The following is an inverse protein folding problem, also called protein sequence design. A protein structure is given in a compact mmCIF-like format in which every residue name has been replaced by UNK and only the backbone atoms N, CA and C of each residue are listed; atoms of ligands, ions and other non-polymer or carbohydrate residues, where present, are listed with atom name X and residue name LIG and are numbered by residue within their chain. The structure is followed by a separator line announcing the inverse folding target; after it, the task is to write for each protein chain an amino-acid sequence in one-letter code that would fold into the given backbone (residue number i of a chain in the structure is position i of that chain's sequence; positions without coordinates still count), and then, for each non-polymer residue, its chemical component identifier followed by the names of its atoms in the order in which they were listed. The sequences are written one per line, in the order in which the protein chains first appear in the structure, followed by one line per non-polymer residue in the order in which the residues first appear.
data_IF_223461890283
#
_entry.id   IF_223461890283
#
_cell.length_a   1.000
_cell.length_b   1.000
_cell.length_c   1.000
_cell.angle_alpha   90.00
_cell.angle_beta   90.00
_cell.angle_gamma   90.00
#
_symmetry.space_group_name_H-M   'P 1'
#
loop_
_entity.id
_entity.type
_entity.pdbx_description
1 polymer ?
#
# COMPACT_ATOMS: atom_id res chain seq x y z
N UNK A 1 -15.87 12.27 -11.18
CA UNK A 1 -14.57 11.15 -11.20
C UNK A 1 -14.78 9.92 -10.53
N UNK A 2 -14.34 8.71 -10.87
CA UNK A 2 -14.63 7.45 -10.16
C UNK A 2 -13.09 7.37 -9.85
N UNK A 3 -12.85 7.29 -8.95
CA UNK A 3 -11.44 6.29 -8.33
C UNK A 3 -11.53 5.05 -7.20
N UNK A 4 -10.70 4.57 -7.80
CA UNK A 4 -10.13 3.20 -6.84
C UNK A 4 -9.21 3.23 -6.07
N UNK A 5 -9.13 3.14 -5.12
CA UNK A 5 -7.97 2.94 -3.98
C UNK A 5 -7.47 1.96 -3.52
N UNK A 6 -6.46 0.88 -3.68
CA UNK A 6 -6.03 0.14 -3.37
C UNK A 6 -5.60 0.38 -1.89
N UNK A 7 -5.99 -0.83 -0.72
CA UNK A 7 -5.22 -0.45 0.54
C UNK A 7 -5.05 -1.56 1.24
N UNK A 8 -4.30 -1.60 1.84
CA UNK A 8 -3.26 -3.36 2.47
C UNK A 8 -3.81 -2.93 4.14
N UNK A 9 -3.92 -3.62 4.93
CA UNK A 9 -4.28 -3.78 6.08
C UNK A 9 -2.83 -4.62 6.27
N UNK A 10 -1.72 -4.38 7.04
CA UNK A 10 -0.45 -4.81 7.40
C UNK A 10 -0.15 -5.14 9.29
N UNK A 11 0.72 -5.55 9.33
CA UNK A 11 1.39 -5.31 10.57
C UNK A 11 1.85 -4.47 10.88
N UNK A 12 1.48 -3.66 12.49
CA UNK A 12 2.24 -2.24 12.68
C UNK A 12 3.75 -2.42 12.61
N UNK A 13 3.73 -1.49 11.80
CA UNK A 13 5.44 -0.67 11.41
C UNK A 13 6.39 -1.25 13.06
N UNK A 14 5.53 -0.57 13.68
CA UNK A 14 6.80 -0.47 14.90
C UNK A 14 6.07 -1.74 16.20
N UNK A 15 5.88 -2.42 15.50
CA UNK A 15 5.75 -4.15 16.25
C UNK A 15 6.48 -4.70 15.75
N UNK A 16 7.28 -5.63 16.52
CA UNK A 16 7.87 -6.99 16.00
C UNK A 16 7.30 -7.92 15.14
N UNK A 17 7.61 -7.65 14.13
CA UNK A 17 7.09 -8.77 12.57
C UNK A 17 8.28 -10.03 12.17
N UNK A 18 7.20 -11.21 12.77
CA UNK A 18 6.81 -12.20 12.68
C UNK A 18 6.98 -13.27 11.88
N UNK A 19 7.20 -14.48 11.33
CA UNK A 19 6.90 -15.31 10.26
C UNK A 19 6.28 -16.24 11.09
N UNK A 20 4.76 -16.88 10.50
CA UNK A 20 4.18 -18.25 10.58
C UNK A 20 5.33 -19.73 10.73
N UNK A 21 6.06 -20.14 11.73
CA UNK A 21 6.57 -21.41 11.06
C UNK A 21 6.19 -22.29 10.61
N UNK A 22 5.09 -22.82 10.49
CA UNK A 22 4.28 -23.72 9.49
C UNK A 22 4.65 -23.24 8.52
N UNK A 23 4.61 -22.20 7.51
CA UNK A 23 4.33 -21.78 5.88
C UNK A 23 5.40 -20.38 5.96
N UNK A 24 6.35 -20.02 6.84
CA UNK A 24 7.03 -19.05 6.52
C UNK A 24 6.10 -17.89 5.39
N UNK A 25 5.19 -17.70 5.85
CA UNK A 25 4.17 -16.60 6.02
C UNK A 25 4.37 -15.19 6.90
N UNK A 26 4.27 -14.22 6.76
CA UNK A 26 3.90 -13.42 7.45
C UNK A 26 3.09 -13.48 8.56
N UNK A 27 3.07 -12.96 9.65
CA UNK A 27 2.62 -13.74 11.13
C UNK A 27 1.41 -12.40 11.28
N UNK A 28 0.20 -12.75 10.94
CA UNK A 28 -1.13 -11.40 10.74
C UNK A 28 -1.55 -11.85 12.00
N UNK A 29 -2.04 -12.57 12.49
CA UNK A 29 -2.81 -12.92 13.81
C UNK A 29 -2.38 -12.38 15.03
N UNK A 30 -0.98 -12.63 15.42
CA UNK A 30 -0.62 -12.61 16.62
C UNK A 30 0.27 -10.79 16.88
N UNK A 31 0.10 -10.23 15.59
CA UNK A 31 -0.02 -8.97 15.91
C UNK A 31 -1.14 -8.02 15.21
N UNK A 32 -0.84 -6.71 16.49
CA UNK A 32 -1.81 -5.77 15.93
C UNK A 32 -1.86 -5.10 14.63
N UNK A 33 -2.58 -4.98 13.31
CA UNK A 33 -2.80 -4.67 12.44
C UNK A 33 -3.29 -3.19 11.87
N UNK A 34 -3.07 -2.51 11.23
CA UNK A 34 -3.41 -1.10 10.52
C UNK A 34 -3.66 -1.14 9.20
N UNK A 35 -4.28 0.35 8.44
CA UNK A 35 -3.82 0.62 7.37
C UNK A 35 -2.72 1.02 7.21
N UNK A 36 -2.19 0.00 6.02
CA UNK A 36 -0.58 0.48 5.75
C UNK A 36 -0.60 2.40 5.40
N UNK A 37 -0.10 2.97 6.16
CA UNK A 37 0.59 4.24 7.08
C UNK A 37 0.94 4.99 4.96
N UNK A 38 0.88 4.23 4.31
CA UNK A 38 1.86 4.48 2.64
C UNK A 38 0.16 4.44 1.79
N UNK A 39 -0.93 3.86 2.51
CA UNK A 39 -2.04 4.02 1.47
C UNK A 39 -2.86 4.96 2.22
N UNK A 40 -2.53 5.17 3.56
CA UNK A 40 -3.02 6.64 3.99
C UNK A 40 -3.22 8.12 2.94
N UNK A 41 -2.09 8.04 2.15
CA UNK A 41 -1.69 8.92 1.40
C UNK A 41 -2.41 8.64 0.19
N UNK A 42 -2.67 7.26 -0.50
CA UNK A 42 -3.47 7.22 -1.53
C UNK A 42 -5.20 7.70 -1.46
N UNK A 43 -5.31 7.22 -0.10
CA UNK A 43 -6.93 7.53 0.16
C UNK A 43 -6.96 9.03 0.36
N UNK A 44 -6.02 10.03 0.76
CA UNK A 44 -6.05 11.50 0.83
C UNK A 44 -6.10 11.90 -0.31
N UNK A 45 -5.20 11.67 -1.17
CA UNK A 45 -5.25 12.16 -2.20
C UNK A 45 -6.14 12.16 -3.52
N UNK A 46 -6.94 10.88 -3.21
CA UNK A 46 -8.27 10.31 -3.94
C UNK A 46 -9.64 11.07 -3.62
N UNK A 47 -9.52 11.49 -2.28
CA UNK A 47 -10.13 12.39 -1.37
C UNK A 47 -9.93 14.15 -2.39
N UNK A 48 -8.95 14.42 -2.26
CA UNK A 48 -8.79 15.54 -2.56
C UNK A 48 -9.34 16.03 -3.98
N UNK A 49 -8.91 14.65 -4.94
CA UNK A 49 -8.98 15.08 -5.97
C UNK A 49 -10.77 14.72 -6.25
N UNK A 50 -11.67 13.74 -5.71
CA UNK A 50 -12.98 14.20 -6.00
C UNK A 50 -13.64 15.25 -5.00
N UNK A 51 -13.03 16.14 -4.28
CA UNK A 51 -13.37 17.03 -3.58
C UNK A 51 -13.47 18.45 -4.56
N UNK A 52 -12.82 18.19 -5.11
CA UNK A 52 -12.61 19.49 -6.30
C UNK A 52 -13.58 19.06 -7.67
N UNK A 53 -13.29 17.64 -8.02
CA UNK A 53 -13.60 17.60 -9.58
C UNK A 53 -15.14 16.84 -9.26
N UNK A 54 -15.51 16.93 -8.27
CA UNK A 54 -16.63 15.84 -7.95
C UNK A 54 -16.37 14.02 -8.27
N UNK A 55 -17.25 13.47 -8.10
CA UNK A 55 -17.29 11.60 -7.63
C UNK A 55 -17.22 10.81 -6.77
N UNK A 56 -16.68 9.72 -6.42
CA UNK A 56 -16.93 8.77 -5.84
C UNK A 56 -15.53 8.20 -5.76
N UNK A 57 -15.22 7.53 -3.98
CA UNK A 57 -14.16 6.66 -3.59
C UNK A 57 -14.26 5.70 -3.42
N UNK A 58 -14.15 4.76 -4.09
CA UNK A 58 -14.59 3.44 -3.84
C UNK A 58 -12.44 2.83 -3.19
N UNK A 59 -12.88 2.02 -1.87
CA UNK A 59 -11.45 1.61 -1.65
C UNK A 59 -11.86 -0.04 -1.74
N UNK A 60 -10.66 -0.84 -1.91
CA UNK A 60 -11.05 -2.05 -2.46
C UNK A 60 -9.45 -2.86 -1.85
N UNK A 61 -9.89 -3.75 -0.62
CA UNK A 61 -8.45 -4.84 -0.25
C UNK A 61 -8.62 -5.91 -0.40
N UNK A 62 -7.83 -6.85 -0.21
CA UNK A 62 -7.37 -8.23 -0.01
C UNK A 62 -6.99 -8.76 0.79
N UNK A 63 -7.51 -10.10 1.70
CA UNK A 63 -6.99 -10.37 3.15
C UNK A 63 -7.86 -11.05 3.69
N UNK A 64 -7.04 -11.18 4.67
CA UNK A 64 -8.36 -12.03 5.84
C UNK A 64 -9.89 -11.31 6.29
N UNK A 65 -10.20 -11.84 7.20
CA UNK A 65 -11.45 -10.91 7.78
C UNK A 65 -11.16 -9.37 8.61
N UNK A 66 -9.60 -9.59 9.07
CA UNK A 66 -9.30 -8.29 10.04
C UNK A 66 -8.98 -6.96 9.02
N UNK A 67 -8.64 -6.97 7.77
CA UNK A 67 -8.66 -6.70 6.78
C UNK A 67 -9.78 -5.82 6.46
N UNK A 68 -10.83 -6.11 6.86
CA UNK A 68 -11.58 -4.94 6.85
C UNK A 68 -11.79 -3.79 7.59
N UNK A 69 -10.86 -3.98 8.62
CA UNK A 69 -10.19 -2.62 9.85
C UNK A 69 -9.41 -1.46 8.55
N UNK A 70 -8.48 -1.92 7.70
CA UNK A 70 -8.11 -0.81 7.06
C UNK A 70 -9.21 -0.37 6.10
N UNK A 71 -10.09 -1.13 5.82
CA UNK A 71 -11.54 -0.39 4.95
C UNK A 71 -12.09 0.45 5.46
N UNK A 72 -12.11 0.43 6.68
CA UNK A 72 -13.08 0.76 7.91
C UNK A 72 -12.64 2.15 8.05
N UNK A 73 -10.88 2.45 8.19
CA UNK A 73 -10.10 3.16 8.47
C UNK A 73 -10.46 4.19 7.44
N UNK A 74 -10.23 3.97 5.93
CA UNK A 74 -10.60 4.57 4.82
C UNK A 74 -11.53 4.92 4.62
N UNK A 75 -13.07 4.57 4.97
CA UNK A 75 -14.41 5.20 5.07
C UNK A 75 -14.67 5.86 5.84
N UNK A 76 -13.81 5.97 7.21
CA UNK A 76 -13.28 7.32 8.34
C UNK A 76 -12.69 8.78 8.04
N UNK A 77 -11.69 8.02 7.36
CA UNK A 77 -11.02 9.13 5.83
C UNK A 77 -11.80 9.90 5.48
N UNK A 78 -13.03 9.41 4.13
CA UNK A 78 -14.05 10.03 3.39
C UNK A 78 -14.55 9.12 2.56
N UNK A 79 -13.68 8.19 2.30
CA UNK A 79 -13.99 7.16 1.33
C UNK A 79 -15.85 6.44 1.16
N UNK A 80 -16.38 6.65 0.65
CA UNK A 80 -17.80 6.66 -0.14
C UNK A 80 -18.02 4.78 0.13
N UNK A 81 -17.42 3.89 -0.44
CA UNK A 81 -17.71 2.25 -0.40
C UNK A 81 -16.17 1.93 -0.24
N UNK A 82 -16.45 0.41 0.20
CA UNK A 82 -15.64 -0.36 0.03
C UNK A 82 -15.91 -1.71 -0.56
N UNK A 83 -14.59 -2.38 -0.71
CA UNK A 83 -14.91 -3.77 -1.36
C UNK A 83 -13.56 -4.42 -0.56
N UNK A 84 -14.15 -5.62 0.03
CA UNK A 84 -13.44 -6.79 0.44
C UNK A 84 -13.37 -7.99 -0.02
N UNK A 85 -12.26 -8.45 -0.48
CA UNK A 85 -12.04 -9.50 -1.29
C UNK A 85 -11.78 -10.92 -0.06
N UNK A 86 -11.93 -11.60 0.18
CA UNK A 86 -11.76 -12.34 1.28
C UNK A 86 -11.99 -13.97 0.52
N UNK A 87 -11.37 -14.73 1.22
CA UNK A 87 -11.25 -15.99 0.84
C UNK A 87 -10.12 -16.90 1.44
N UNK A 88 -10.11 -18.05 2.09
CA UNK A 88 -8.93 -18.59 2.84
C UNK A 88 -7.89 -18.97 1.53
N UNK A 89 -8.62 -19.38 0.26
CA UNK A 89 -7.67 -19.32 -0.89
C UNK A 89 -6.30 -18.80 -1.02
N UNK A 90 -6.92 -17.15 -1.17
CA UNK A 90 -5.90 -16.35 -1.01
C UNK A 90 -4.74 -16.57 -0.30
N UNK A 91 -4.80 -17.23 0.97
CA UNK A 91 -3.64 -17.29 1.83
C UNK A 91 -2.35 -17.49 1.05
N UNK A 92 -1.16 -16.80 1.40
CA UNK A 92 0.06 -16.81 0.82
C UNK A 92 0.40 -16.68 -0.12
N UNK A 93 -0.52 -15.93 -0.96
CA UNK A 93 -0.58 -15.51 -2.09
C UNK A 93 0.80 -14.29 -2.37
N UNK A 94 1.45 -14.22 -3.65
CA UNK A 94 2.52 -13.94 -3.70
C UNK A 94 2.13 -12.08 -4.46
N UNK A 95 3.19 -11.44 -4.82
CA UNK A 95 2.34 -9.88 -5.34
C UNK A 95 1.95 -10.26 -6.88
N UNK A 96 2.19 -11.39 -7.49
CA UNK A 96 1.54 -11.55 -8.94
C UNK A 96 0.19 -11.83 -8.51
N UNK A 97 -0.39 -13.05 -7.55
CA UNK A 97 -1.34 -13.56 -7.12
C UNK A 97 -2.38 -12.44 -6.70
N UNK A 98 -2.06 -11.76 -6.10
CA UNK A 98 -2.64 -10.19 -5.39
C UNK A 98 -2.92 -9.36 -6.59
N UNK A 99 -1.78 -9.39 -7.64
CA UNK A 99 -2.62 -8.34 -8.63
C UNK A 99 -3.32 -9.09 -9.57
N UNK A 100 -3.55 -9.89 -9.65
CA UNK A 100 -4.85 -10.68 -10.36
C UNK A 100 -5.86 -10.73 -9.74
N UNK A 101 -5.92 -10.76 -8.23
CA UNK A 101 -7.20 -10.52 -7.52
C UNK A 101 -7.95 -9.46 -7.68
N UNK A 102 -6.60 -8.04 -7.50
CA UNK A 102 -6.81 -6.59 -7.35
C UNK A 102 -8.07 -6.18 -8.85
N UNK A 103 -7.14 -6.65 -9.65
CA UNK A 103 -7.77 -6.59 -11.27
C UNK A 103 -8.91 -6.98 -11.43
N UNK A 104 -9.09 -8.23 -10.98
CA UNK A 104 -10.55 -8.85 -11.76
C UNK A 104 -11.52 -8.16 -10.24
N UNK A 105 -11.18 -7.84 -9.25
CA UNK A 105 -12.01 -6.90 -8.16
C UNK A 105 -12.47 -5.79 -8.62
N UNK A 106 -11.61 -4.95 -9.53
CA UNK A 106 -11.63 -3.53 -9.77
C UNK A 106 -12.24 -3.61 -11.11
N UNK A 107 -11.83 -4.40 -11.82
CA UNK A 107 -12.81 -5.06 -13.09
C UNK A 107 -14.27 -4.96 -12.98
N UNK A 108 -14.91 -5.94 -11.98
CA UNK A 108 -15.99 -6.46 -11.43
C UNK A 108 -16.71 -5.14 -10.85
N UNK A 109 -15.71 -4.36 -10.59
CA UNK A 109 -16.51 -2.80 -9.64
C UNK A 109 -17.10 -1.93 -10.85
N UNK A 110 -16.43 -2.30 -12.14
CA UNK A 110 -16.44 -1.31 -13.07
C UNK A 110 -15.28 -0.40 -13.07
N UNK A 111 -14.97 -0.21 -14.46
CA UNK A 111 -13.19 0.32 -14.65
C UNK A 111 -13.59 1.74 -14.10
N UNK A 112 -12.44 2.40 -13.51
CA UNK A 112 -12.61 3.71 -12.82
C UNK A 112 -11.97 4.51 -13.85
N UNK A 113 -12.02 5.63 -13.21
CA UNK A 113 -11.43 7.04 -14.25
C UNK A 113 -9.66 6.53 -14.07
N UNK A 114 -9.29 6.63 -12.35
CA UNK A 114 -8.54 6.66 -11.59
C UNK A 114 -8.06 5.60 -10.76
N UNK A 115 -7.08 4.50 -11.02
CA UNK A 115 -6.62 3.53 -9.91
C UNK A 115 -5.79 4.34 -8.92
N UNK A 116 -5.59 4.68 -7.40
CA UNK A 116 -4.87 4.80 -6.84
C UNK A 116 -4.40 3.78 -5.79
N UNK A 117 -2.92 3.86 -5.26
CA UNK A 117 -2.30 2.92 -4.63
C UNK A 117 -1.09 3.45 -4.00
N UNK A 118 -0.82 3.21 -2.74
CA UNK A 118 0.45 3.81 -2.80
C UNK A 118 1.46 3.28 -3.24
N UNK A 119 2.77 3.78 -2.34
CA UNK A 119 4.38 3.32 -3.67
C UNK A 119 4.41 2.04 -2.88
N UNK A 120 4.25 1.63 -2.49
CA UNK A 120 4.56 -0.12 -1.77
C UNK A 120 3.48 -0.22 -0.19
N UNK A 121 3.40 -1.61 0.06
CA UNK A 121 3.09 -2.07 1.20
C UNK A 121 4.61 -1.86 2.91
N UNK A 122 4.00 -1.33 3.58
CA UNK A 122 4.86 -1.22 5.07
C UNK A 122 5.27 -2.40 5.10
N UNK A 123 4.71 -3.49 4.89
CA UNK A 123 5.22 -4.85 5.35
C UNK A 123 6.09 -5.36 4.72
N UNK A 124 5.67 -6.02 2.82
CA UNK A 124 5.99 -6.49 2.30
C UNK A 124 7.38 -5.43 1.23
N UNK A 125 7.19 -3.92 1.03
CA UNK A 125 7.89 -3.28 0.63
C UNK A 125 8.58 -3.21 -0.92
N UNK A 126 8.03 -4.57 -1.81
CA UNK A 126 8.45 -4.92 -3.16
C UNK A 126 8.00 -3.87 -3.89
N UNK A 127 7.18 -2.81 -4.06
CA UNK A 127 6.69 -1.34 -5.16
C UNK A 127 6.45 -1.82 -6.28
N UNK A 128 6.34 -3.51 -6.67
CA UNK A 128 5.88 -4.07 -7.50
C UNK A 128 3.89 -3.70 -8.14
N UNK A 129 3.18 -3.88 -6.84
CA UNK A 129 1.69 -4.31 -7.32
C UNK A 129 1.22 -3.10 -8.07
N UNK A 130 1.66 -1.52 -7.88
CA UNK A 130 0.99 -1.29 -8.78
C UNK A 130 1.54 -1.30 -10.43
N UNK A 131 2.47 -1.30 -10.74
CA UNK A 131 2.73 -1.66 -11.73
C UNK A 131 2.15 -3.32 -12.21
N UNK A 132 2.32 -3.78 -11.53
CA UNK A 132 1.26 -5.48 -12.08
C UNK A 132 0.10 -4.94 -12.55
N UNK A 133 -0.64 -4.45 -11.74
CA UNK A 133 -1.81 -4.18 -11.70
C UNK A 133 -2.21 -3.49 -12.42
N UNK A 134 -1.33 -2.21 -12.98
CA UNK A 134 -2.07 -1.68 -14.39
C UNK A 134 -1.48 -2.47 -15.55
N UNK A 135 -0.73 -3.28 -15.39
CA UNK A 135 -0.51 -4.14 -16.82
C UNK A 135 -1.90 -4.91 -17.15
N UNK A 136 -1.92 -5.63 -15.78
CA UNK A 136 -3.49 -6.60 -15.90
C UNK A 136 -4.36 -5.51 -16.49
N UNK A 137 -4.75 -4.41 -15.90
CA UNK A 137 -5.81 -3.64 -16.25
C UNK A 137 -5.83 -3.31 -17.92
N UNK A 138 -4.53 -3.00 -17.66
CA UNK A 138 -4.14 -2.94 -19.88
C UNK A 138 -4.74 -0.93 -19.69
N UNK A 139 -4.09 -0.50 -18.60
CA UNK A 139 -4.42 0.42 -18.53
C UNK A 139 -2.28 1.28 -18.24
N UNK A 140 -2.45 2.92 -18.54
CA UNK A 140 -0.79 3.22 -18.18
C UNK A 140 -0.80 3.53 -16.72
N UNK A 141 0.46 3.33 -16.35
CA UNK A 141 0.87 3.64 -14.76
C UNK A 141 2.01 4.46 -14.55
N UNK A 142 2.25 5.99 -14.16
CA UNK A 142 2.68 6.68 -13.75
C UNK A 142 2.70 6.53 -12.24
N UNK A 143 3.87 6.06 -11.98
CA UNK A 143 4.39 5.68 -10.63
C UNK A 143 4.81 6.92 -9.66
N UNK A 144 4.82 7.03 -8.45
CA UNK A 144 5.98 7.30 -7.31
C UNK A 144 5.77 9.45 -7.40
N UNK A 145 4.19 9.38 -7.47
CA UNK A 145 3.70 10.81 -7.59
C UNK A 145 3.94 11.22 -6.18
N UNK A 146 4.83 12.62 -6.57
CA UNK A 146 4.98 13.63 -5.19
C UNK A 146 4.04 14.37 -5.83
N UNK A 147 3.46 14.93 -6.49
CA UNK A 147 2.55 15.80 -6.95
C UNK A 147 1.52 15.40 -8.19
N UNK A 148 0.22 15.69 -7.72
CA UNK A 148 -0.93 15.51 -9.09
C UNK A 148 -1.91 16.14 -9.24
N UNK A 149 -1.83 16.07 -10.97
CA UNK A 149 -2.86 16.95 -11.25
C UNK A 149 -3.71 16.75 -12.50
N UNK A 150 -4.69 16.68 -12.20
CA UNK A 150 -5.89 16.58 -13.44
C UNK A 150 -6.66 17.17 -13.96
N UNK A 151 -6.13 17.42 -15.23
CA UNK A 151 -6.88 18.21 -16.34
C UNK A 151 -7.60 17.58 -17.19
N UNK A 152 -9.34 17.91 -17.57
CA UNK A 152 -10.07 16.99 -18.64
C UNK A 152 -9.82 15.55 -18.21
N UNK A 153 -8.99 15.00 -19.40
CA UNK A 153 -8.87 12.92 -19.36
C UNK A 153 -7.71 13.45 -19.05
N UNK A 154 -6.78 14.03 -18.90
CA UNK A 154 -5.60 13.98 -18.74
C UNK A 154 -4.83 13.99 -17.23
N UNK A 155 -4.15 13.30 -16.63
CA UNK A 155 -2.93 13.24 -15.66
C UNK A 155 -1.53 13.33 -15.62
N UNK A 156 -1.30 14.50 -14.46
CA UNK A 156 0.17 14.83 -14.41
C UNK A 156 0.52 14.42 -13.47
N UNK A 157 1.91 13.66 -13.51
CA UNK A 157 2.51 13.80 -11.89
C UNK A 157 4.17 14.39 -11.60
N UNK A 158 4.71 14.44 -10.54
CA UNK A 158 5.46 14.64 -10.44
C UNK A 158 6.61 13.23 -10.31
N UNK A 159 7.49 13.01 -10.42
CA UNK A 159 8.42 12.32 -9.94
C UNK A 159 9.58 12.92 -9.44
N UNK A 160 10.52 12.71 -8.49
CA UNK A 160 11.16 12.74 -7.67
C UNK A 160 11.91 11.83 -7.53
N UNK A 161 13.43 12.14 -7.84
CA UNK A 161 14.22 11.14 -7.66
C UNK A 161 15.94 11.78 -7.53
N UNK A 162 16.63 11.25 -7.48
CA UNK A 162 17.94 12.03 -6.84
C UNK A 162 18.74 12.77 -7.48
N UNK A 163 18.95 12.44 -8.95
CA UNK A 163 19.24 13.29 -9.66
C UNK A 163 18.39 14.83 -10.44
N UNK A 164 17.05 14.23 -10.27
CA UNK A 164 16.12 15.26 -11.38
C UNK A 164 14.69 14.81 -10.97
N UNK A 165 14.02 15.70 -10.49
CA UNK A 165 12.70 15.86 -10.77
C UNK A 165 11.99 15.66 -12.22
N UNK A 166 10.63 14.98 -12.82
CA UNK A 166 10.26 14.54 -14.12
C UNK A 166 8.54 14.69 -13.79
N UNK A 167 8.25 15.31 -14.62
CA UNK A 167 6.91 15.31 -15.22
C UNK A 167 6.30 14.62 -15.63
N UNK A 168 5.30 14.09 -15.81
CA UNK A 168 4.69 12.39 -16.60
C UNK A 168 3.34 12.88 -16.49
N UNK A 169 2.74 11.91 -17.86
CA UNK A 169 1.29 12.42 -18.44
C UNK A 169 1.07 11.18 -18.76
N UNK A 170 -0.25 10.84 -18.20
CA UNK A 170 -1.30 9.59 -18.78
C UNK A 170 -2.27 9.98 -19.06
N UNK A 171 -3.29 9.56 -19.93
CA UNK A 171 -4.82 9.90 -20.29
C UNK A 171 -5.47 8.44 -19.27
N UNK A 172 -6.28 9.11 -19.21
CA UNK A 172 -7.45 8.12 -18.08
C UNK A 172 -8.04 7.19 -19.19
N UNK A 173 -8.52 6.22 -18.53
CA UNK A 173 -8.32 5.06 -17.16
C UNK A 173 -7.11 5.14 -17.26
N UNK A 174 -5.95 5.57 -15.89
CA UNK A 174 -5.10 5.44 -15.93
C UNK A 174 -4.41 4.84 -14.59
N UNK A 175 -3.61 4.50 -13.96
CA UNK A 175 -3.25 3.83 -12.26
C UNK A 175 -1.77 5.27 -11.69
N UNK A 176 -2.01 5.61 -11.19
CA UNK A 176 -1.24 6.47 -10.01
C UNK A 176 -0.70 5.10 -8.90
N UNK A 177 0.66 5.82 -8.25
CA UNK A 177 1.22 5.58 -7.12
C UNK A 177 1.54 6.91 -6.24
N UNK A 178 1.20 6.63 -5.85
CA UNK A 178 1.91 8.34 -4.66
C UNK A 178 2.97 7.64 -2.92
N UNK A 179 3.73 8.50 -3.15
CA UNK A 179 4.52 8.87 -2.39
C UNK A 179 3.76 9.41 -0.97
N UNK A 180 5.03 9.49 0.29
CA UNK A 180 5.01 10.42 1.50
C UNK A 180 4.78 11.55 0.93
N UNK A 181 5.44 11.94 -0.04
CA UNK A 181 5.50 13.73 -0.03
C UNK A 181 4.31 14.17 -0.43
N UNK A 182 3.27 13.58 -1.40
CA UNK A 182 2.01 14.05 -1.97
C UNK A 182 1.37 14.77 -1.07
N UNK A 183 1.14 14.49 0.09
CA UNK A 183 0.37 15.18 1.22
C UNK A 183 0.31 14.83 2.66
N UNK A 184 -0.92 15.50 3.37
CA UNK A 184 -0.49 14.82 4.61
C UNK A 184 -2.21 14.29 5.03
N UNK A 185 -2.46 12.96 5.29
CA UNK A 185 -3.35 12.60 5.58
C UNK A 185 -4.16 12.82 6.50
N UNK A 186 -5.72 13.24 6.57
CA UNK A 186 -6.44 13.23 7.22
C UNK A 186 -6.93 12.98 8.43
N UNK A 187 -6.76 13.18 9.71
CA UNK A 187 -7.43 12.12 10.80
C UNK A 187 -9.17 12.28 10.75
N UNK A 188 -9.66 11.44 10.83
CA UNK A 188 -11.25 11.01 10.83
C UNK A 188 -11.84 11.96 11.75
N UNK A 189 -12.41 12.48 11.44
CA UNK A 189 -13.33 13.45 12.01
C UNK A 189 -14.74 12.69 12.60
N UNK A 190 -14.85 13.13 14.34
CA UNK A 190 -16.52 12.83 14.36
C UNK A 190 -16.93 12.05 13.73
N UNK A 191 -17.43 13.32 12.73
CA UNK A 191 -18.85 12.93 11.70
C UNK A 191 -18.38 11.57 10.71
N UNK A 192 -17.10 11.81 10.60
CA UNK A 192 -16.54 10.77 9.26
C UNK A 192 -16.57 9.36 10.02
N UNK A 193 -16.13 9.37 11.15
CA UNK A 193 -16.29 7.96 12.18
C UNK A 193 -17.65 7.47 12.09
N UNK A 194 -18.68 8.30 12.68
CA UNK A 194 -20.43 7.85 12.36
C UNK A 194 -20.82 7.67 11.03
N UNK A 195 -20.65 8.32 10.43
CA UNK A 195 -20.90 8.23 8.72
C UNK A 195 -20.38 7.08 7.83
N UNK A 196 -19.11 6.26 8.40
CA UNK A 196 -18.60 5.36 8.25
C UNK A 196 -19.24 4.06 8.14
N UNK A 197 -20.19 4.42 9.69
CA UNK A 197 -20.96 3.13 10.22
C UNK A 197 -21.96 2.78 8.71
N UNK A 198 -22.38 3.50 8.22
CA UNK A 198 -23.57 3.14 7.33
C UNK A 198 -23.12 3.31 5.71
N UNK A 199 -22.01 3.68 5.07
CA UNK A 199 -21.27 3.01 4.29
C UNK A 199 -21.14 2.21 3.48
N UNK A 200 -21.59 1.66 2.44
CA UNK A 200 -21.77 0.00 1.99
C UNK A 200 -20.18 -0.82 2.10
N UNK A 201 -20.19 -1.71 2.21
CA UNK A 201 -18.78 -2.99 2.12
C UNK A 201 -19.37 -3.96 1.56
N UNK A 202 -18.45 -4.26 0.25
CA UNK A 202 -19.15 -5.22 -0.08
C UNK A 202 -17.98 -6.72 -0.03
N UNK A 203 -17.93 -7.66 0.14
CA UNK A 203 -17.75 -8.79 0.45
C UNK A 203 -17.58 -9.60 -0.75
N UNK A 204 -16.61 -9.77 -1.64
CA UNK A 204 -16.32 -10.96 -2.78
C UNK A 204 -15.13 -11.71 -2.04
N UNK A 205 -15.78 -13.50 -2.57
CA UNK A 205 -14.94 -14.41 -2.93
C UNK A 205 -14.38 -14.43 -4.27
N UNK A 206 -13.30 -15.55 -4.19
CA UNK A 206 -12.38 -15.41 -5.29
C UNK A 206 -14.19 -16.64 -6.69
N UNK A 207 -14.44 -17.05 -6.04
CA UNK A 207 -15.72 -17.55 -7.08
C UNK A 207 -16.71 -15.95 -7.38
N UNK A 208 -16.69 -14.79 -6.62
CA UNK A 208 -17.32 -14.11 -6.84
C UNK A 208 -16.85 -13.27 -8.24
N UNK A 209 -15.61 -13.19 -8.42
CA UNK A 209 -14.47 -12.87 -9.21
C UNK A 209 -14.17 -13.68 -10.35
N UNK A 210 -14.21 -15.11 -10.63
CA UNK A 210 -14.38 -16.00 -11.60
C UNK A 210 -13.16 -16.63 -11.28
N UNK A 211 -12.43 -16.63 -10.48
CA UNK A 211 -11.41 -17.05 -10.18
C UNK A 211 -11.32 -18.58 -9.40
N UNK A 212 -10.28 -19.26 -9.92
CA UNK A 212 -10.03 -20.22 -9.50
C UNK A 212 -8.92 -20.60 -8.27
N UNK A 213 -9.08 -21.44 -8.08
CA UNK A 213 -8.05 -21.57 -6.24
C UNK A 213 -7.10 -21.71 -6.80
N UNK A 214 -6.45 -22.84 -7.80
CA UNK A 214 -5.38 -23.07 -8.44
C UNK A 214 -4.45 -22.03 -9.18
N UNK A 215 -5.07 -19.98 -9.34
CA UNK A 215 -4.60 -19.64 -9.56
C UNK A 215 -3.79 -18.24 -8.40
N UNK A 216 -4.11 -18.79 -7.25
CA UNK A 216 -4.07 -17.87 -6.08
C UNK A 216 -3.49 -18.96 -5.18
N UNK A 217 -2.87 -18.47 -3.76
CA UNK A 217 -2.34 -18.90 -2.66
C UNK A 217 -0.95 -19.48 -2.54
N UNK A 218 -0.37 -20.07 -1.64
CA UNK A 218 1.29 -20.50 -1.24
C UNK A 218 1.28 -21.55 -2.56
N UNK A 219 0.26 -22.12 -2.25
CA UNK A 219 0.87 -24.09 -3.23
C UNK A 219 1.48 -23.10 -4.66
N UNK A 220 0.41 -21.92 -5.15
CA UNK A 220 0.92 -21.28 -6.77
C UNK A 220 1.64 -20.29 -6.65
N UNK A 221 2.06 -19.51 -5.45
CA UNK A 221 2.62 -18.43 -5.66
C UNK A 221 4.40 -19.16 -6.77
N UNK A 222 4.62 -17.87 -7.56
CA UNK A 222 6.04 -17.73 -7.87
C UNK A 222 6.89 -17.33 -7.10
N UNK A 223 6.32 -16.92 -5.68
CA UNK A 223 7.66 -16.84 -5.07
C UNK A 223 7.52 -16.62 -3.63
N UNK A 224 8.01 -17.35 -2.74
CA UNK A 224 8.21 -17.83 -1.30
C UNK A 224 9.38 -17.50 -0.36
N UNK A 225 8.84 -17.33 0.80
CA UNK A 225 9.74 -17.53 1.91
C UNK A 225 10.48 -18.90 2.24
N UNK A 226 11.74 -19.32 1.80
CA UNK A 226 12.41 -20.53 1.89
C UNK A 226 12.46 -20.29 3.09
N UNK A 227 13.08 -19.24 4.08
CA UNK A 227 13.95 -19.42 5.32
C UNK A 227 13.77 -18.13 5.83
N UNK A 228 13.90 -18.24 7.10
CA UNK A 228 13.96 -16.70 7.64
C UNK A 228 14.45 -17.01 8.87
N UNK A 229 15.22 -16.10 9.30
CA UNK A 229 16.39 -15.84 10.58
C UNK A 229 15.80 -14.50 11.24
N UNK A 230 15.91 -14.80 12.97
CA UNK A 230 16.09 -13.60 13.41
C UNK A 230 17.21 -13.24 13.37
N UNK A 231 16.69 -11.73 13.62
CA UNK A 231 18.31 -10.69 13.66
C UNK A 231 19.00 -10.60 15.22
N UNK A 232 20.53 -11.39 14.80
CA UNK A 232 20.98 -11.19 16.36
C UNK A 232 20.95 -9.63 16.95
N UNK A 233 20.68 -10.00 18.60
CA UNK A 233 20.43 -8.66 19.31
C UNK A 233 21.88 -7.60 19.25
N UNK A 234 21.64 -6.48 19.03
CA UNK A 234 22.77 -5.49 19.03
C UNK A 234 23.69 -5.68 19.64
N UNK A 235 24.85 -6.14 19.07
CA UNK A 235 25.68 -5.99 20.60
C UNK A 235 25.86 -4.40 20.90
N UNK A 236 26.44 -4.24 22.20
CA UNK A 236 26.62 -2.54 22.76
C UNK A 236 28.21 -2.30 22.10
N UNK A 237 28.02 -1.55 21.47
CA UNK A 237 28.95 -0.47 20.58
C UNK A 237 29.87 -0.14 21.87
N UNK A 238 30.60 0.69 21.20
CA UNK A 238 31.74 1.43 21.68
C UNK A 238 30.85 2.59 22.07
N UNK A 239 31.15 3.00 23.57
CA UNK A 239 30.85 4.20 24.16
C UNK A 239 31.86 5.21 24.20
N UNK A 240 31.44 6.28 23.53
CA UNK A 240 32.70 7.31 23.90
C UNK A 240 31.93 8.81 24.78
N UNK A 241 32.92 8.67 25.63
CA UNK A 241 32.01 10.13 25.96
C UNK A 241 32.84 11.13 25.89
N UNK A 242 32.04 12.15 25.59
CA UNK A 242 32.56 13.78 25.05
C UNK A 242 33.32 14.34 26.32
N UNK A 243 34.79 14.28 26.22
CA UNK A 243 35.37 15.12 27.22
C UNK A 243 36.10 16.59 26.42
N UNK A 244 34.96 16.78 25.29
CA UNK A 244 35.58 18.33 24.18
C UNK A 244 35.98 17.69 22.79
N UNK A 245 35.97 16.38 22.67
CA UNK A 245 36.99 15.35 21.28
C UNK A 245 35.98 14.58 20.57
N UNK A 246 34.86 14.65 21.44
CA UNK A 246 33.66 13.56 20.39
C UNK A 246 33.73 14.04 19.17
N UNK A 247 33.74 15.10 18.58
CA UNK A 247 33.55 15.59 17.14
C UNK A 247 34.48 14.68 16.03
N UNK A 248 35.91 14.64 17.19
CA UNK A 248 37.00 14.20 16.24
C UNK A 248 37.23 13.41 16.71
N UNK A 249 36.51 12.43 17.74
CA UNK A 249 36.55 11.10 17.37
C UNK A 249 35.85 10.25 16.71
N UNK A 250 34.39 10.98 16.45
CA UNK A 250 33.52 10.49 15.44
C UNK A 250 33.65 10.67 14.46
N UNK A 251 34.49 11.56 13.99
CA UNK A 251 35.09 11.66 12.22
C UNK A 251 35.97 10.64 12.02
N UNK A 252 36.77 10.43 13.21
CA UNK A 252 37.85 9.42 13.10
C UNK A 252 37.25 7.78 12.90
N UNK A 253 36.48 7.63 13.57
CA UNK A 253 35.13 6.46 13.68
C UNK A 253 34.93 6.46 12.18
N UNK A 254 34.19 7.32 11.51
CA UNK A 254 33.47 7.07 10.46
C UNK A 254 34.57 7.45 9.32
N UNK A 255 35.97 7.99 9.29
CA UNK A 255 36.95 7.69 8.13
C UNK A 255 37.64 6.40 8.53
N UNK A 256 37.82 5.63 9.47
CA UNK A 256 38.10 4.51 9.64
C UNK A 256 37.39 3.23 8.98
N UNK A 257 36.10 3.50 8.94
CA UNK A 257 35.14 2.49 8.64
C UNK A 257 34.79 2.78 7.08
N UNK A 258 35.65 4.29 6.04
CA UNK A 258 35.06 4.29 5.12
C UNK A 258 33.58 4.47 5.03
N UNK A 259 32.70 5.60 6.07
CA UNK A 259 31.82 5.81 5.58
C UNK A 259 32.18 7.62 5.23
N UNK A 260 33.09 7.95 5.54
CA UNK A 260 33.72 9.48 4.49
C UNK A 260 34.75 9.05 4.15
#
# INVERSE_FOLDING_TARGET
MNIVVCVKYVPDAQADRTFNASDNTTDRANVDGLLSELDEYAVEEALKLVESAGGEVTVVTVGPDQASDAIKKALQMGADKGIHVNDDAIHGSDALATSLVLAEAITKAGMPDLVVTGMASTDGTMGVVPTMLAERLGVPAVTFASEVTVSGSTVSIRRDGDAASVTIEAAMPCLISVTDQINEPRYPSFKGIMAAKKKPVEQWSLADLGLDASQVGLANAWTAVQSFEARPPRQVGTIVKDEGDGGAKLAGFLSERKFI
#
